data_IF_098463301466
#
_entry.id   IF_098463301466
#
_cell.length_a   1.000
_cell.length_b   1.000
_cell.length_c   1.000
_cell.angle_alpha   90.00
_cell.angle_beta   90.00
_cell.angle_gamma   90.00
#
_symmetry.space_group_name_H-M   'P 1'
#
loop_
_entity.id
_entity.type
_entity.pdbx_description
1 polymer ?
#
# COMPACT_ATOMS: atom_id res chain seq x y z
N UNK A 1 -11.39 17.52 -11.75
CA UNK A 1 -12.98 17.27 -10.88
C UNK A 1 -12.81 16.81 -9.49
N UNK A 2 -11.91 15.53 -9.16
CA UNK A 2 -12.06 14.86 -8.14
C UNK A 2 -11.42 15.59 -6.76
N UNK A 3 -10.81 16.78 -6.79
CA UNK A 3 -9.84 17.37 -5.75
C UNK A 3 -11.63 18.13 -4.84
N UNK A 4 -11.94 18.85 -6.20
CA UNK A 4 -12.94 19.45 -5.36
C UNK A 4 -14.48 18.99 -4.83
N UNK A 5 -14.37 18.05 -5.19
CA UNK A 5 -15.69 16.53 -4.68
C UNK A 5 -14.70 16.37 -3.01
N UNK A 6 -13.25 15.99 -3.37
CA UNK A 6 -12.99 14.82 -1.83
C UNK A 6 -12.66 16.49 -0.74
N UNK A 7 -12.83 17.73 -1.43
CA UNK A 7 -12.56 18.47 -0.38
C UNK A 7 -13.59 18.94 0.57
N UNK A 8 -15.02 18.20 -0.45
CA UNK A 8 -16.45 19.04 -0.02
C UNK A 8 -16.89 17.67 0.96
N UNK A 9 -16.64 16.36 0.59
CA UNK A 9 -17.11 15.35 1.15
C UNK A 9 -17.40 15.23 2.49
N UNK A 10 -18.43 14.86 3.02
CA UNK A 10 -18.51 14.04 4.28
C UNK A 10 -17.13 13.17 4.65
N UNK A 11 -17.04 13.01 6.46
CA UNK A 11 -16.28 11.83 6.41
C UNK A 11 -16.82 10.45 5.96
N UNK A 12 -18.59 9.87 6.12
CA UNK A 12 -18.50 8.28 5.62
C UNK A 12 -18.17 8.59 4.29
N UNK A 13 -18.25 9.45 3.12
CA UNK A 13 -17.94 9.38 2.08
C UNK A 13 -16.92 9.14 1.78
N UNK A 14 -15.63 10.14 2.33
CA UNK A 14 -14.05 10.12 2.27
C UNK A 14 -13.78 8.25 2.64
N UNK A 15 -14.49 7.81 3.72
CA UNK A 15 -14.08 6.55 4.54
C UNK A 15 -14.64 5.22 3.19
N UNK A 16 -15.31 5.48 2.61
CA UNK A 16 -16.09 4.72 1.69
C UNK A 16 -15.07 4.73 0.58
N UNK A 17 -14.66 6.08 -0.11
CA UNK A 17 -14.29 6.16 -1.09
C UNK A 17 -12.52 5.28 -1.05
N UNK A 18 -12.08 5.76 0.32
CA UNK A 18 -10.60 5.27 0.21
C UNK A 18 -10.78 3.77 0.87
N UNK A 19 -11.68 3.26 1.12
CA UNK A 19 -11.53 1.94 1.28
C UNK A 19 -11.96 1.35 -0.11
N UNK A 20 -12.80 1.81 -1.00
CA UNK A 20 -13.15 1.34 -2.34
C UNK A 20 -12.17 1.21 -2.92
N UNK A 21 -11.03 2.13 -3.15
CA UNK A 21 -9.65 2.75 -3.83
C UNK A 21 -9.12 1.50 -3.23
N UNK A 22 -8.70 1.57 -1.99
CA UNK A 22 -7.40 0.53 -1.74
C UNK A 22 -8.28 -1.41 -1.81
N UNK A 23 -9.16 -1.19 -2.08
CA UNK A 23 -9.88 -2.67 -2.39
C UNK A 23 -9.14 -2.90 -3.98
N UNK A 24 -10.00 -1.55 -4.89
CA UNK A 24 -9.45 -1.56 -6.57
C UNK A 24 -8.14 -2.11 -6.66
N UNK A 25 -6.83 -1.25 -5.45
CA UNK A 25 -5.47 -1.46 -5.94
C UNK A 25 -5.02 -2.99 -5.78
N UNK A 26 -5.76 -3.70 -4.53
CA UNK A 26 -5.56 -5.10 -4.26
C UNK A 26 -5.80 -6.07 -5.60
N UNK A 27 -7.29 -5.64 -6.08
CA UNK A 27 -7.87 -6.53 -7.18
C UNK A 27 -6.87 -6.15 -8.26
N UNK A 28 -6.27 -5.09 -8.42
CA UNK A 28 -5.83 -4.59 -9.60
C UNK A 28 -4.01 -5.66 -9.45
N UNK A 29 -3.63 -5.36 -8.04
CA UNK A 29 -2.36 -6.36 -7.87
C UNK A 29 -2.55 -7.47 -8.28
N UNK A 30 -3.69 -7.99 -7.85
CA UNK A 30 -4.05 -9.63 -8.49
C UNK A 30 -3.93 -9.83 -9.55
N UNK A 31 -4.81 -9.13 -10.46
CA UNK A 31 -4.91 -9.18 -12.15
C UNK A 31 -3.58 -9.15 -12.42
N UNK A 32 -2.78 -8.10 -12.18
CA UNK A 32 -1.42 -8.07 -12.73
C UNK A 32 -0.43 -9.51 -12.51
N UNK A 33 -0.96 -9.89 -11.09
CA UNK A 33 0.05 -11.17 -11.23
C UNK A 33 -0.59 -12.27 -11.87
N UNK A 34 -1.63 -12.14 -12.45
CA UNK A 34 -2.36 -13.75 -13.31
C UNK A 34 -1.41 -12.97 -14.14
N UNK A 35 -1.77 -11.81 -14.53
CA UNK A 35 -1.04 -11.85 -15.94
C UNK A 35 0.23 -12.16 -16.23
N UNK A 36 1.20 -11.38 -15.67
CA UNK A 36 2.69 -11.86 -15.59
C UNK A 36 2.87 -12.81 -15.49
N UNK A 37 2.12 -14.20 -14.60
CA UNK A 37 2.58 -15.83 -14.49
C UNK A 37 1.73 -15.99 -15.92
N UNK A 38 0.64 -15.29 -16.55
CA UNK A 38 0.49 -15.95 -17.94
C UNK A 38 1.66 -15.93 -19.21
N UNK A 39 2.08 -14.43 -18.87
CA UNK A 39 3.02 -14.48 -19.43
C UNK A 39 4.15 -14.47 -20.23
N UNK A 40 4.31 -15.06 -18.42
CA UNK A 40 6.15 -15.41 -18.33
C UNK A 40 5.79 -16.59 -17.93
N UNK A 41 4.88 -17.82 -18.43
CA UNK A 41 4.72 -19.49 -18.16
C UNK A 41 5.85 -20.39 -18.76
N UNK A 42 6.50 -19.64 -19.68
CA UNK A 42 7.78 -20.53 -19.92
C UNK A 42 9.07 -20.35 -18.70
N UNK A 43 8.88 -19.39 -18.31
CA UNK A 43 10.42 -18.68 -17.96
C UNK A 43 9.45 -18.69 -16.18
N UNK A 44 9.06 -19.50 -15.34
CA UNK A 44 8.48 -19.16 -13.90
C UNK A 44 9.65 -18.57 -13.01
N UNK A 45 9.35 -17.49 -12.68
CA UNK A 45 10.14 -17.17 -11.29
C UNK A 45 10.16 -17.53 -9.80
N UNK A 46 8.94 -18.13 -9.80
CA UNK A 46 9.27 -19.11 -8.62
C UNK A 46 8.80 -20.31 -9.14
N UNK A 47 9.66 -21.48 -8.53
CA UNK A 47 9.14 -23.05 -8.59
C UNK A 47 7.76 -23.54 -8.12
N UNK A 48 7.65 -22.97 -7.33
CA UNK A 48 6.51 -23.17 -6.19
C UNK A 48 5.88 -21.89 -5.97
N UNK A 49 4.31 -21.95 -6.21
CA UNK A 49 3.51 -21.01 -5.49
C UNK A 49 2.79 -21.47 -3.87
N UNK A 50 2.75 -20.59 -3.51
CA UNK A 50 1.98 -20.66 -1.98
C UNK A 50 0.55 -20.50 -2.40
N UNK A 51 -0.12 -21.80 -1.83
CA UNK A 51 -1.35 -21.88 -1.47
C UNK A 51 -1.95 -20.19 -0.68
N UNK A 52 -3.24 -20.20 -1.16
CA UNK A 52 -3.97 -18.77 -1.02
C UNK A 52 -4.46 -19.15 0.48
N UNK A 53 -4.71 -19.03 1.90
CA UNK A 53 -5.30 -19.89 2.74
C UNK A 53 -6.50 -18.29 3.36
N UNK A 54 -7.11 -19.01 4.86
CA UNK A 54 -7.80 -17.81 4.93
C UNK A 54 -7.25 -16.72 5.89
N UNK A 55 -6.03 -17.32 6.31
CA UNK A 55 -5.45 -15.84 7.31
C UNK A 55 -4.95 -15.15 6.17
N UNK A 56 -4.56 -15.60 5.27
CA UNK A 56 -3.77 -14.25 3.83
C UNK A 56 -5.14 -13.45 3.53
N UNK A 57 -6.40 -13.83 3.31
CA UNK A 57 -7.41 -13.23 3.11
C UNK A 57 -7.61 -11.93 4.02
N UNK A 58 -8.00 -12.25 5.31
CA UNK A 58 -8.27 -12.21 6.51
C UNK A 58 -6.96 -10.97 6.64
N UNK A 59 -5.66 -11.04 6.47
CA UNK A 59 -4.95 -9.93 6.43
C UNK A 59 -4.94 -8.81 5.45
N UNK A 60 -5.16 -9.67 4.28
CA UNK A 60 -5.00 -8.94 3.04
C UNK A 60 -6.63 -7.63 3.20
N UNK A 61 -7.33 -8.32 3.75
CA UNK A 61 -8.91 -7.59 3.84
C UNK A 61 -8.59 -6.21 5.55
N UNK A 62 -7.51 -6.74 6.06
CA UNK A 62 -7.41 -5.73 7.71
C UNK A 62 -6.40 -4.83 6.67
N UNK A 63 -5.22 -5.07 5.64
CA UNK A 63 -4.73 -4.13 5.13
C UNK A 63 -5.18 -3.45 4.68
N UNK A 64 -6.58 -3.94 3.71
CA UNK A 64 -7.43 -2.34 2.93
C UNK A 64 -7.96 -1.66 3.86
N UNK A 65 -8.54 -1.88 5.25
CA UNK A 65 -9.08 -1.23 5.89
C UNK A 65 -8.33 -0.53 6.57
N UNK A 66 -6.49 -0.39 6.87
CA UNK A 66 -5.71 0.48 7.62
C UNK A 66 -5.39 1.19 6.60
N UNK A 67 -4.81 0.74 5.43
CA UNK A 67 -4.20 1.81 4.32
C UNK A 67 -5.36 3.28 3.95
N UNK A 68 -6.76 2.39 4.42
CA UNK A 68 -7.90 3.45 3.76
C UNK A 68 -8.19 3.87 5.04
N UNK A 69 -7.40 3.71 6.28
CA UNK A 69 -7.30 4.46 7.67
C UNK A 69 -6.40 5.84 7.38
N UNK A 70 -5.20 5.24 6.51
CA UNK A 70 -4.23 5.84 6.59
C UNK A 70 -4.30 7.21 5.35
N UNK A 71 -5.03 6.96 4.31
CA UNK A 71 -5.50 7.91 3.49
C UNK A 71 -6.30 8.75 3.99
N UNK A 72 -7.63 8.04 4.78
CA UNK A 72 -8.25 8.97 5.43
C UNK A 72 -7.56 10.32 6.32
N UNK A 73 -6.45 9.60 7.45
CA UNK A 73 -5.42 10.68 7.96
C UNK A 73 -5.03 11.69 6.86
N UNK A 74 -4.36 11.37 5.86
CA UNK A 74 -3.90 12.31 4.72
C UNK A 74 -5.36 13.22 4.52
N UNK A 75 -5.94 12.75 4.04
CA UNK A 75 -7.52 13.21 3.79
C UNK A 75 -7.80 14.41 5.01
N UNK A 76 -8.06 14.29 6.08
CA UNK A 76 -8.00 15.07 7.15
C UNK A 76 -7.00 16.17 7.12
N UNK A 77 -5.52 15.59 7.47
CA UNK A 77 -4.53 16.45 7.52
C UNK A 77 -4.55 17.46 6.14
N UNK A 78 -5.18 17.03 5.22
CA UNK A 78 -5.24 18.00 4.26
C UNK A 78 -6.31 19.02 4.46
N UNK A 79 -7.59 18.80 5.06
CA UNK A 79 -9.00 19.45 5.25
C UNK A 79 -8.37 20.06 6.17
N UNK A 80 -7.61 20.14 7.12
CA UNK A 80 -7.00 20.39 8.76
C UNK A 80 -6.26 22.11 8.25
N UNK A 81 -5.45 21.93 6.45
CA UNK A 81 -4.46 22.45 6.26
C UNK A 81 -3.22 22.70 6.27
N UNK A 82 -2.58 21.41 6.92
CA UNK A 82 -1.59 21.09 6.95
C UNK A 82 -0.50 21.10 6.33
N UNK A 83 -1.29 21.05 4.74
CA UNK A 83 -1.08 20.84 3.00
C UNK A 83 -1.55 21.00 2.49
N UNK A 84 -1.47 21.57 1.42
CA UNK A 84 -2.33 22.39 0.24
C UNK A 84 -1.91 21.75 -0.93
N UNK A 85 -2.64 21.29 -2.23
CA UNK A 85 -2.88 21.16 -3.39
C UNK A 85 -2.80 22.25 -4.34
N UNK A 86 -1.37 22.86 -4.35
CA UNK A 86 -1.44 24.23 -5.49
C UNK A 86 -1.66 23.58 -7.07
N UNK A 87 -2.19 24.65 -7.96
CA UNK A 87 -2.12 24.51 -9.37
C UNK A 87 -0.54 24.50 -9.55
N UNK A 88 0.13 23.85 -9.89
CA UNK A 88 1.40 23.67 -10.40
C UNK A 88 1.80 23.22 -12.09
N UNK A 89 2.86 24.00 -12.21
CA UNK A 89 3.58 23.48 -13.81
C UNK A 89 4.11 22.54 -14.03
N UNK A 90 3.43 21.98 -15.09
CA UNK A 90 3.83 20.34 -15.38
C UNK A 90 5.36 19.90 -15.16
N UNK A 91 6.06 21.11 -15.07
CA UNK A 91 7.56 20.41 -14.74
C UNK A 91 7.96 20.64 -13.35
N UNK A 92 7.01 20.98 -12.90
CA UNK A 92 7.04 20.96 -11.12
C UNK A 92 6.14 19.83 -10.76
N UNK A 93 4.83 19.09 -11.00
CA UNK A 93 4.57 17.76 -11.01
C UNK A 93 5.37 16.93 -11.46
N UNK A 94 5.91 17.07 -12.37
CA UNK A 94 6.74 16.02 -12.86
C UNK A 94 8.55 15.83 -12.05
N UNK A 95 8.46 16.92 -11.34
CA UNK A 95 9.81 16.58 -10.32
C UNK A 95 9.27 15.80 -8.70
N UNK A 96 8.18 16.27 -8.32
CA UNK A 96 7.17 16.20 -6.98
C UNK A 96 7.15 14.81 -7.17
N UNK A 97 6.80 13.77 -8.53
CA UNK A 97 6.23 12.83 -8.81
C UNK A 97 7.50 12.18 -8.80
N UNK A 98 9.21 12.57 -9.41
CA UNK A 98 10.08 11.90 -9.40
C UNK A 98 10.93 11.64 -7.71
N UNK A 99 10.52 12.99 -7.45
CA UNK A 99 10.79 12.98 -6.06
C UNK A 99 10.26 12.90 -5.21
N UNK A 100 8.91 11.58 -5.06
CA UNK A 100 8.47 11.20 -4.09
C UNK A 100 8.53 9.49 -4.61
N UNK A 101 8.47 9.20 -5.59
CA UNK A 101 9.19 7.69 -6.17
C UNK A 101 10.67 7.87 -5.17
N UNK A 102 11.58 8.68 -5.78
CA UNK A 102 12.94 8.09 -4.77
C UNK A 102 12.72 8.05 -3.23
N UNK A 103 11.90 9.18 -2.33
CA UNK A 103 11.42 9.33 -1.25
C UNK A 103 11.24 7.88 -0.68
N UNK A 104 9.88 8.19 -1.46
CA UNK A 104 9.19 6.29 -1.08
C UNK A 104 10.55 5.25 -1.37
N UNK A 105 11.40 5.24 -1.90
CA UNK A 105 12.39 3.64 -2.18
C UNK A 105 12.99 4.06 -1.15
N UNK A 106 13.64 4.93 -0.97
CA UNK A 106 14.09 5.53 -0.09
C UNK A 106 13.95 4.81 1.30
N UNK A 107 12.73 5.43 1.67
CA UNK A 107 11.91 5.45 2.86
C UNK A 107 11.90 3.78 3.23
N UNK A 108 11.27 3.34 2.21
CA UNK A 108 11.07 1.47 2.24
C UNK A 108 12.17 1.06 2.54
N UNK A 109 13.28 1.04 1.91
CA UNK A 109 14.50 0.94 1.83
C UNK A 109 14.72 0.94 3.50
N UNK A 110 15.04 2.51 4.40
CA UNK A 110 15.10 2.60 5.79
C UNK A 110 14.30 1.82 6.77
N UNK A 111 12.95 2.01 6.27
CA UNK A 111 11.90 1.14 6.93
C UNK A 111 11.83 -0.62 7.30
N UNK A 112 12.06 -0.81 5.84
CA UNK A 112 12.08 -2.41 6.23
C UNK A 112 13.57 -2.60 7.09
N UNK A 113 14.94 -2.16 6.60
CA UNK A 113 15.89 -2.51 7.36
C UNK A 113 15.83 -2.10 8.84
N UNK A 114 15.06 -1.40 9.49
CA UNK A 114 14.39 -1.20 10.99
C UNK A 114 13.67 -2.11 11.33
N UNK A 115 12.98 -2.67 10.37
CA UNK A 115 12.01 -3.86 10.62
C UNK A 115 12.51 -5.35 10.85
N UNK A 116 13.84 -5.25 10.54
CA UNK A 116 14.80 -6.59 10.60
C UNK A 116 15.54 -6.23 12.04
N UNK A 117 15.44 -5.14 13.24
CA UNK A 117 16.30 -5.55 14.11
C UNK A 117 15.53 -6.67 14.98
N UNK A 118 16.17 -6.96 15.56
CA UNK A 118 15.38 -8.31 16.19
C UNK A 118 13.95 -8.64 16.98
N UNK A 119 13.95 -7.17 17.95
CA UNK A 119 12.61 -6.96 18.86
C UNK A 119 11.81 -6.33 17.85
N UNK A 120 11.78 -5.65 16.67
CA UNK A 120 11.13 -5.30 15.95
C UNK A 120 10.48 -6.11 15.07
N UNK A 121 11.34 -7.45 14.30
CA UNK A 121 11.37 -7.93 13.91
C UNK A 121 9.97 -9.53 14.42
N UNK A 122 10.41 -9.74 15.44
CA UNK A 122 9.57 -10.42 16.44
C UNK A 122 8.06 -10.36 16.66
N UNK A 123 8.04 -9.10 16.26
CA UNK A 123 6.80 -8.41 16.69
C UNK A 123 5.89 -7.87 15.11
N UNK A 124 6.34 -7.29 14.56
CA UNK A 124 6.30 -6.29 13.44
C UNK A 124 6.62 -7.70 12.03
N UNK A 125 7.77 -8.06 11.88
CA UNK A 125 8.12 -8.51 10.27
C UNK A 125 8.42 -10.05 10.19
N UNK A 126 8.25 -10.44 11.14
CA UNK A 126 8.27 -11.94 11.36
C UNK A 126 6.78 -12.36 10.44
N UNK A 127 5.73 -11.93 10.33
CA UNK A 127 4.43 -12.87 9.61
C UNK A 127 4.46 -12.45 8.26
N UNK A 128 5.75 -11.18 7.74
CA UNK A 128 5.83 -11.13 6.47
C UNK A 128 6.43 -12.07 5.61
N UNK A 129 7.66 -12.38 6.52
CA UNK A 129 8.58 -13.39 6.50
C UNK A 129 8.43 -14.48 6.33
N UNK A 130 7.13 -15.36 7.06
CA UNK A 130 6.12 -16.51 6.79
C UNK A 130 5.90 -16.81 5.09
N UNK A 131 5.94 -15.76 4.32
CA UNK A 131 4.98 -16.13 2.90
C UNK A 131 6.55 -15.88 2.37
N UNK A 132 7.88 -17.13 2.16
CA UNK A 132 9.37 -17.16 1.82
C UNK A 132 9.09 -17.79 0.42
N UNK A 133 7.92 -18.10 0.19
CA UNK A 133 7.32 -18.63 -1.17
C UNK A 133 5.96 -17.62 -1.52
N UNK A 134 5.74 -16.47 -2.85
CA UNK A 134 5.19 -15.74 -2.80
C UNK A 134 3.90 -15.90 -3.60
N UNK A 135 2.52 -15.23 -3.05
CA UNK A 135 1.35 -15.52 -4.25
C UNK A 135 0.86 -14.01 -4.53
N UNK A 136 -0.23 -14.24 -4.99
CA UNK A 136 -0.92 -13.14 -5.43
C UNK A 136 -1.17 -11.96 -4.03
N UNK A 137 -1.44 -12.46 -3.35
CA UNK A 137 -2.07 -11.83 -1.57
C UNK A 137 -0.71 -11.09 -1.20
N UNK A 138 0.76 -11.98 -1.32
CA UNK A 138 1.38 -11.98 -0.03
C UNK A 138 2.11 -10.72 0.01
N UNK A 139 1.74 -9.52 -0.72
CA UNK A 139 2.32 -8.35 -0.77
C UNK A 139 1.44 -7.41 0.02
N UNK A 140 0.17 -7.61 0.69
CA UNK A 140 -0.94 -7.15 1.53
C UNK A 140 -0.79 -8.34 2.43
N UNK A 141 0.03 -9.34 2.73
CA UNK A 141 -0.21 -10.41 3.97
C UNK A 141 0.85 -9.50 5.13
N UNK A 142 0.67 -8.34 5.68
CA UNK A 142 1.75 -7.58 6.48
C UNK A 142 0.65 -7.69 7.93
N UNK A 143 1.46 -7.42 9.06
CA UNK A 143 1.04 -7.08 10.38
C UNK A 143 0.37 -5.63 10.42
N UNK A 144 -0.15 -5.32 11.22
CA UNK A 144 -0.88 -3.93 10.98
C UNK A 144 -0.21 -2.92 11.56
N UNK A 145 0.84 -3.03 11.89
CA UNK A 145 2.06 -2.41 12.27
C UNK A 145 2.79 -2.14 11.34
N UNK A 146 2.82 -2.85 9.97
CA UNK A 146 3.77 -3.09 8.96
C UNK A 146 2.81 -1.64 8.24
N UNK A 147 1.72 -2.36 7.96
CA UNK A 147 0.64 -1.48 7.05
C UNK A 147 0.89 -0.02 7.43
N UNK A 148 0.13 0.29 8.96
CA UNK A 148 0.44 1.32 9.21
C UNK A 148 1.83 2.55 9.30
N UNK A 149 2.86 1.60 9.36
CA UNK A 149 4.00 2.08 9.60
C UNK A 149 5.08 2.19 7.86
N UNK A 150 4.59 1.28 6.75
CA UNK A 150 5.11 2.01 5.69
C UNK A 150 4.04 2.95 4.88
N UNK A 151 2.45 2.63 5.27
CA UNK A 151 1.14 3.63 4.77
C UNK A 151 1.65 4.73 5.38
N UNK A 152 2.33 5.44 6.37
CA UNK A 152 2.62 6.59 6.47
C UNK A 152 3.68 7.41 5.75
N UNK A 153 4.34 6.43 5.00
CA UNK A 153 5.36 7.11 3.77
C UNK A 153 4.66 7.43 2.92
N UNK A 154 3.25 7.90 2.79
CA UNK A 154 2.50 8.43 1.81
C UNK A 154 1.63 9.35 2.36
#
# INVERSE_FOLDING_TARGET
MLAPWLWQCSFPDAAWFFLIINGLIVLLSVILWILVRKVFSSQPVFDHVRPINLSDVVMTCGAVVMNAIVSLGGWWGWKAGYFSLAALSWERVLFDFVAMLVLMDVGMYVTHRLAHIPVIYDIVHRRHHDHTETNALSLFVLSPLEVLGFGTLL
#
